data_IF_266610272508
#
_entry.id   IF_266610272508
#
_cell.length_a   1.000
_cell.length_b   1.000
_cell.length_c   1.000
_cell.angle_alpha   90.00
_cell.angle_beta   90.00
_cell.angle_gamma   90.00
#
_symmetry.space_group_name_H-M   'P 1'
#
loop_
_entity.id
_entity.type
_entity.pdbx_description
1 polymer ?
#
# COMPACT_ATOMS: atom_id res chain seq x y z
N UNK A 1 15.08 -9.00 -9.67
CA UNK A 1 13.87 -9.16 -9.49
C UNK A 1 12.72 -9.26 -10.28
N UNK A 2 12.22 -10.31 -10.47
CA UNK A 2 11.37 -10.39 -11.87
C UNK A 2 10.16 -9.42 -12.37
N UNK A 3 10.41 -8.34 -12.65
CA UNK A 3 9.25 -7.33 -12.91
C UNK A 3 8.22 -8.26 -14.01
N UNK A 4 7.09 -8.53 -13.45
CA UNK A 4 5.95 -9.02 -13.52
C UNK A 4 4.92 -8.56 -14.81
N UNK A 5 5.67 -8.98 -16.56
CA UNK A 5 4.82 -8.27 -17.24
C UNK A 5 3.13 -7.77 -17.25
N UNK A 6 2.33 -8.87 -16.67
CA UNK A 6 0.72 -8.24 -15.97
C UNK A 6 0.54 -6.81 -15.41
N UNK A 7 1.49 -6.55 -14.14
CA UNK A 7 1.32 -5.44 -13.93
C UNK A 7 1.60 -4.06 -14.70
N UNK A 8 2.69 -3.96 -15.65
CA UNK A 8 2.88 -2.79 -16.41
C UNK A 8 2.20 -2.32 -17.14
N UNK A 9 1.97 -3.49 -17.93
CA UNK A 9 0.88 -3.20 -19.29
C UNK A 9 -0.31 -3.37 -19.07
N UNK A 10 -0.74 -3.31 -17.76
CA UNK A 10 -2.26 -2.60 -16.86
C UNK A 10 -2.02 -1.68 -16.85
N UNK A 11 -0.83 -1.01 -16.17
CA UNK A 11 -0.62 0.70 -15.97
C UNK A 11 -0.68 1.54 -17.14
N UNK A 12 -0.37 0.65 -18.60
CA UNK A 12 -0.08 1.43 -19.51
C UNK A 12 -1.92 1.43 -20.21
N UNK A 13 -2.57 0.16 -19.88
CA UNK A 13 -3.72 0.39 -20.62
C UNK A 13 -4.49 1.26 -19.62
N UNK A 14 -4.31 1.45 -18.41
CA UNK A 14 -5.31 2.57 -17.71
C UNK A 14 -4.85 3.63 -17.76
N UNK A 15 -3.88 4.16 -18.22
CA UNK A 15 -3.19 5.75 -18.85
C UNK A 15 -3.83 5.50 -20.05
N UNK A 16 -4.45 5.17 -20.69
CA UNK A 16 -5.35 4.81 -21.76
C UNK A 16 -4.73 4.91 -23.10
N UNK A 17 -3.89 3.82 -23.20
CA UNK A 17 -3.01 2.92 -24.36
C UNK A 17 -4.23 1.74 -24.74
N UNK A 18 -4.55 2.15 -26.49
CA UNK A 18 -5.47 1.08 -26.92
C UNK A 18 -4.95 -0.80 -26.34
N UNK A 19 -5.64 -1.21 -26.47
CA UNK A 19 -5.44 -2.58 -26.68
C UNK A 19 -5.07 -2.87 -28.23
N UNK A 20 -5.23 -2.20 -28.79
CA UNK A 20 -4.20 -2.49 -30.16
C UNK A 20 -3.28 -2.45 -29.89
N UNK A 21 -2.64 -1.18 -29.20
CA UNK A 21 -1.27 -0.97 -29.18
C UNK A 21 -0.73 -1.74 -28.34
N UNK A 22 -1.15 -2.31 -27.53
CA UNK A 22 -0.51 -3.30 -25.97
C UNK A 22 -0.43 -4.64 -27.25
N UNK A 23 -1.32 -4.81 -27.86
CA UNK A 23 -0.73 -6.44 -28.56
C UNK A 23 0.30 -6.22 -29.69
N UNK A 24 0.61 -4.72 -30.38
CA UNK A 24 1.55 -4.36 -31.27
C UNK A 24 3.01 -4.72 -31.01
N UNK A 25 2.84 -4.54 -29.56
CA UNK A 25 4.05 -3.64 -28.40
C UNK A 25 3.96 -5.35 -27.62
N UNK A 26 3.60 -5.33 -27.57
CA UNK A 26 3.83 -6.78 -25.87
C UNK A 26 2.72 -8.17 -26.42
N UNK A 27 2.32 -8.64 -27.65
CA UNK A 27 1.18 -9.33 -28.43
C UNK A 27 0.35 -9.71 -27.17
N UNK A 28 -0.28 -8.84 -26.33
CA UNK A 28 -1.51 -9.15 -25.41
C UNK A 28 -2.82 -8.70 -26.26
N UNK A 29 -3.79 -9.87 -26.09
CA UNK A 29 -5.10 -10.07 -26.24
C UNK A 29 -5.91 -8.86 -25.33
N UNK A 30 -6.85 -8.23 -25.68
CA UNK A 30 -8.20 -7.77 -24.96
C UNK A 30 -8.38 -9.09 -23.63
N UNK A 31 -8.70 -10.11 -23.98
CA UNK A 31 -8.89 -11.23 -22.70
C UNK A 31 -7.80 -11.37 -21.93
N UNK A 32 -6.83 -11.32 -22.37
CA UNK A 32 -5.77 -11.32 -21.21
C UNK A 32 -5.75 -9.97 -20.40
N UNK A 33 -5.58 -8.68 -21.10
CA UNK A 33 -5.41 -7.54 -20.55
C UNK A 33 -6.48 -7.53 -19.60
N UNK A 34 -8.06 -8.01 -19.60
CA UNK A 34 -9.28 -8.22 -18.75
C UNK A 34 -9.07 -9.41 -17.81
N UNK A 35 -8.34 -10.18 -18.14
CA UNK A 35 -8.18 -11.41 -17.09
C UNK A 35 -6.98 -10.79 -15.82
N UNK A 36 -6.11 -9.95 -16.53
CA UNK A 36 -5.30 -9.51 -15.62
C UNK A 36 -6.08 -8.20 -14.98
N UNK A 37 -6.72 -7.36 -14.93
CA UNK A 37 -7.82 -6.54 -14.74
C UNK A 37 -8.31 -6.96 -13.36
N UNK A 38 -8.89 -8.01 -13.73
CA UNK A 38 -9.77 -8.99 -12.96
C UNK A 38 -8.93 -9.56 -11.61
N UNK A 39 -8.09 -9.61 -12.01
CA UNK A 39 -6.91 -10.44 -10.78
C UNK A 39 -6.06 -9.44 -10.15
N UNK A 40 -5.70 -8.17 -10.77
CA UNK A 40 -4.74 -7.20 -10.16
C UNK A 40 -5.04 -5.82 -10.06
N UNK A 41 -6.41 -5.58 -10.81
CA UNK A 41 -6.57 -4.11 -11.24
C UNK A 41 -7.18 -3.28 -9.47
N UNK A 42 -7.51 -3.92 -8.99
CA UNK A 42 -7.72 -3.62 -7.67
C UNK A 42 -7.11 -3.70 -5.91
N UNK A 43 -5.60 -4.26 -6.96
CA UNK A 43 -4.50 -4.58 -5.95
C UNK A 43 -3.43 -3.40 -5.08
N UNK A 44 -3.38 -2.29 -6.41
CA UNK A 44 -2.69 -1.03 -5.82
C UNK A 44 -3.24 0.10 -4.77
N UNK A 45 -4.77 -0.22 -5.26
CA UNK A 45 -6.08 0.47 -4.22
C UNK A 45 -5.78 -0.20 -3.08
N UNK A 46 -6.31 -1.31 -3.05
CA UNK A 46 -5.62 -2.31 -1.49
C UNK A 46 -4.88 -2.02 -0.53
N UNK A 47 -4.01 -2.19 -1.14
CA UNK A 47 -2.19 -1.71 -0.80
C UNK A 47 -2.08 -0.58 -0.24
N UNK A 48 -2.88 0.64 -0.72
CA UNK A 48 -3.03 1.95 -0.66
C UNK A 48 -3.58 2.23 0.49
N UNK A 49 -4.75 1.25 1.06
CA UNK A 49 -5.53 1.51 1.98
C UNK A 49 -4.93 0.78 3.44
N UNK A 50 -4.87 -0.59 2.87
CA UNK A 50 -3.98 -1.03 3.87
C UNK A 50 -2.81 -0.18 4.45
N UNK A 51 -1.92 0.53 3.54
CA UNK A 51 -0.88 1.49 4.10
C UNK A 51 -1.36 2.59 5.05
N UNK A 52 -2.51 3.39 4.65
CA UNK A 52 -2.99 4.17 5.62
C UNK A 52 -3.20 3.54 6.92
N UNK A 53 -4.01 2.78 6.57
CA UNK A 53 -4.64 1.62 7.96
C UNK A 53 -3.56 1.91 8.95
N UNK A 54 -2.30 1.22 8.69
CA UNK A 54 -0.88 0.94 9.45
C UNK A 54 -0.73 2.28 9.79
N UNK A 55 -0.29 3.09 8.95
CA UNK A 55 -0.22 4.46 9.22
C UNK A 55 -0.94 5.21 10.61
N UNK A 56 -2.23 5.38 10.33
CA UNK A 56 -3.05 5.46 11.37
C UNK A 56 -2.92 4.72 12.64
N UNK A 57 -2.42 3.40 12.70
CA UNK A 57 -2.51 2.76 13.60
C UNK A 57 -1.05 2.87 14.44
N UNK A 58 0.04 3.16 13.88
CA UNK A 58 1.26 3.64 14.11
C UNK A 58 1.29 4.95 15.34
N UNK A 59 0.54 5.89 14.35
CA UNK A 59 0.24 7.13 14.99
C UNK A 59 -0.58 6.93 16.37
N UNK A 60 -1.32 6.15 16.52
CA UNK A 60 -2.10 5.92 17.57
C UNK A 60 -1.18 5.28 19.04
N UNK A 61 -0.44 3.93 18.52
CA UNK A 61 0.65 3.36 19.37
C UNK A 61 1.23 4.69 19.91
N UNK A 62 2.16 5.16 18.90
CA UNK A 62 2.58 5.95 19.55
C UNK A 62 2.41 6.90 20.28
N UNK A 63 1.32 7.81 19.86
CA UNK A 63 0.94 8.51 21.04
C UNK A 63 1.10 7.63 22.80
N UNK A 64 0.03 7.05 22.50
CA UNK A 64 -0.24 5.77 23.50
C UNK A 64 1.09 5.62 24.38
N UNK A 65 2.31 5.46 23.81
CA UNK A 65 3.55 4.93 24.28
C UNK A 65 4.05 6.20 24.79
N UNK A 66 3.87 7.40 24.03
CA UNK A 66 4.39 8.88 24.76
C UNK A 66 3.47 8.79 25.82
N UNK A 67 2.00 9.17 26.39
CA UNK A 67 1.56 9.00 27.49
C UNK A 67 2.16 8.19 28.23
N UNK A 68 2.15 7.21 27.84
CA UNK A 68 2.86 5.64 28.89
C UNK A 68 4.25 6.40 29.86
N UNK A 69 5.11 6.88 28.72
CA UNK A 69 6.42 7.38 29.36
C UNK A 69 6.46 8.51 30.06
N UNK A 70 5.27 9.22 29.79
CA UNK A 70 5.13 10.83 30.98
C UNK A 70 4.92 10.22 32.57
N UNK A 71 3.61 9.41 32.39
CA UNK A 71 3.20 8.50 33.35
C UNK A 71 4.47 7.93 34.04
N UNK A 72 5.02 7.30 33.37
CA UNK A 72 6.13 6.23 33.95
C UNK A 72 7.18 7.34 34.87
N UNK A 73 7.71 8.29 34.00
CA UNK A 73 8.85 9.62 34.76
C UNK A 73 8.04 9.84 35.19
N UNK A 74 6.99 10.47 35.81
CA UNK A 74 6.03 11.19 36.85
C UNK A 74 6.30 10.10 37.81
N UNK A 75 5.76 8.69 38.10
CA UNK A 75 5.97 7.90 38.84
C UNK A 75 7.25 7.63 39.56
N UNK A 76 8.40 7.46 38.67
CA UNK A 76 9.95 7.76 39.20
C UNK A 76 9.87 8.61 39.79
N UNK A 77 9.36 10.24 39.61
CA UNK A 77 10.31 11.03 40.09
C UNK A 77 9.51 11.56 41.42
N UNK A 78 8.20 11.34 41.83
CA UNK A 78 7.75 11.06 43.13
C UNK A 78 8.42 9.55 43.58
N UNK A 79 9.14 8.79 43.52
CA UNK A 79 9.39 7.56 44.21
C UNK A 79 11.04 7.52 44.66
N UNK A 80 11.97 8.66 43.76
CA UNK A 80 13.48 9.34 44.20
C UNK A 80 13.12 10.41 45.03
N UNK A 81 12.21 10.80 45.58
CA UNK A 81 12.10 12.23 46.03
C UNK A 81 11.41 12.09 47.81
N UNK A 82 12.16 10.94 48.27
CA UNK A 82 12.00 10.30 49.26
C UNK A 82 13.67 9.71 50.27
#
# INVERSE_FOLDING_TARGET
MYRRPDHWILKEHEAGISVSDLFREHGVSDATVYKWRARYGGMEVSAAKRLKGLEDENGRLKKLLADSMLDNSALKDLLGNN
#
